data_IF_062798615651
#
_entry.id   IF_062798615651
#
_cell.length_a   1.000
_cell.length_b   1.000
_cell.length_c   1.000
_cell.angle_alpha   90.00
_cell.angle_beta   90.00
_cell.angle_gamma   90.00
#
_symmetry.space_group_name_H-M   'P 1'
#
loop_
_entity.id
_entity.type
_entity.pdbx_description
1 polymer ?
#
# COMPACT_ATOMS: atom_id res chain seq x y z
N UNK A 1 15.84 11.70 38.05
CA UNK A 1 15.62 10.26 37.89
C UNK A 1 14.56 9.44 36.98
N UNK A 2 14.46 10.59 36.15
CA UNK A 2 13.38 10.18 34.90
C UNK A 2 14.51 9.25 33.47
N UNK A 3 15.37 10.04 33.16
CA UNK A 3 15.70 9.54 32.20
C UNK A 3 16.17 7.76 31.91
N UNK A 4 16.48 7.50 33.29
CA UNK A 4 16.70 5.87 32.93
C UNK A 4 15.78 5.26 32.82
N UNK A 5 13.96 6.10 33.32
CA UNK A 5 12.87 4.83 32.57
C UNK A 5 13.08 4.93 31.13
N UNK A 6 12.97 6.01 30.32
CA UNK A 6 12.43 6.53 29.28
C UNK A 6 13.92 5.55 27.86
N UNK A 7 14.85 6.05 28.55
CA UNK A 7 16.41 5.39 28.23
C UNK A 7 16.05 3.56 27.80
N UNK A 8 15.58 2.84 29.02
CA UNK A 8 15.27 1.55 28.98
C UNK A 8 14.19 1.23 28.19
N UNK A 9 13.20 1.55 28.46
CA UNK A 9 11.80 1.10 27.49
C UNK A 9 12.49 1.55 25.80
N UNK A 10 12.82 2.86 25.27
CA UNK A 10 13.59 2.93 24.08
C UNK A 10 14.57 1.71 23.66
N UNK A 11 15.36 1.23 24.34
CA UNK A 11 16.18 0.15 24.48
C UNK A 11 15.27 -1.05 24.39
N UNK A 12 14.74 -1.42 25.07
CA UNK A 12 13.80 -2.69 24.53
C UNK A 12 12.84 -2.60 23.35
N UNK A 13 12.56 -1.35 22.76
CA UNK A 13 11.75 -1.27 21.73
C UNK A 13 12.50 -1.62 20.79
N UNK A 14 13.98 -1.05 21.00
CA UNK A 14 15.15 -1.04 19.81
C UNK A 14 15.17 -2.51 19.42
N UNK A 15 15.69 -3.25 21.04
CA UNK A 15 15.71 -4.36 20.96
C UNK A 15 14.88 -5.74 20.34
N UNK A 16 13.82 -5.10 20.24
CA UNK A 16 12.42 -5.85 19.85
C UNK A 16 12.36 -6.11 18.52
N UNK A 17 12.64 -4.17 17.93
CA UNK A 17 12.84 -4.44 16.13
C UNK A 17 13.81 -5.39 15.67
N UNK A 18 15.23 -4.86 16.35
CA UNK A 18 16.69 -5.70 16.54
C UNK A 18 16.66 -6.93 16.46
N UNK A 19 15.73 -7.64 17.10
CA UNK A 19 15.30 -8.93 17.25
C UNK A 19 14.98 -9.71 16.25
N UNK A 20 13.13 -8.81 16.00
CA UNK A 20 12.28 -9.07 14.74
C UNK A 20 13.46 -8.86 13.35
N UNK A 21 14.11 -8.18 13.16
CA UNK A 21 15.31 -8.58 11.89
C UNK A 21 15.47 -9.61 11.66
N UNK A 22 16.13 -10.60 11.93
CA UNK A 22 16.53 -11.77 11.73
C UNK A 22 15.54 -12.30 10.92
N UNK A 23 14.08 -11.81 11.26
CA UNK A 23 13.06 -12.34 10.33
C UNK A 23 13.42 -12.05 8.39
N UNK A 24 13.47 -10.42 8.44
CA UNK A 24 13.71 -9.76 7.37
C UNK A 24 15.67 -10.40 6.29
N UNK A 25 16.00 -10.60 7.44
CA UNK A 25 17.31 -11.58 6.96
C UNK A 25 18.06 -12.47 6.08
N UNK A 26 17.12 -13.54 6.32
CA UNK A 26 16.79 -15.12 5.81
C UNK A 26 16.30 -14.99 4.15
N UNK A 27 16.44 -13.80 3.50
CA UNK A 27 16.32 -13.38 2.17
C UNK A 27 17.45 -12.76 1.59
N UNK A 28 18.49 -13.20 1.39
CA UNK A 28 19.99 -12.19 1.01
C UNK A 28 19.53 -11.83 -0.22
N UNK A 29 19.35 -10.92 -0.65
CA UNK A 29 19.04 -9.71 -1.68
C UNK A 29 20.38 -10.10 -3.23
N UNK A 30 19.60 -10.91 -4.00
CA UNK A 30 20.80 -11.26 -5.25
C UNK A 30 20.36 -10.34 -6.38
N UNK A 31 19.74 -9.38 -6.24
CA UNK A 31 19.56 -8.26 -7.30
C UNK A 31 19.17 -6.95 -6.59
N UNK A 32 19.70 -5.46 -7.57
CA UNK A 32 19.56 -4.65 -6.90
C UNK A 32 17.86 -4.46 -6.88
N UNK A 33 17.15 -4.74 -7.34
CA UNK A 33 15.63 -4.98 -7.22
C UNK A 33 15.18 -5.16 -5.65
N UNK A 34 15.75 -6.56 -5.55
CA UNK A 34 15.32 -7.04 -4.44
C UNK A 34 15.64 -5.93 -2.96
N UNK A 35 16.82 -5.70 -2.79
CA UNK A 35 17.42 -4.62 -2.36
C UNK A 35 16.55 -3.37 -2.01
N UNK A 36 16.23 -2.89 -3.14
CA UNK A 36 14.78 -1.75 -3.46
C UNK A 36 13.72 -1.58 -2.72
N UNK A 37 13.22 -3.35 -3.12
CA UNK A 37 12.02 -3.86 -2.39
C UNK A 37 12.37 -3.96 -0.95
N UNK A 38 13.59 -4.40 -0.46
CA UNK A 38 13.60 -4.26 1.35
C UNK A 38 13.44 -2.99 1.69
N UNK A 39 14.00 -2.26 1.39
CA UNK A 39 14.32 -0.97 1.66
C UNK A 39 13.01 0.02 2.04
N UNK A 40 12.14 -0.49 1.00
CA UNK A 40 10.60 0.19 0.73
C UNK A 40 9.81 -0.50 2.03
N UNK A 41 10.31 -2.15 1.87
CA UNK A 41 9.03 -2.20 2.65
C UNK A 41 9.52 -2.07 4.02
N UNK A 42 10.79 -1.77 4.51
CA UNK A 42 10.95 -1.01 6.13
C UNK A 42 10.21 0.19 6.20
N UNK A 43 10.44 1.08 5.18
CA UNK A 43 10.13 2.30 4.99
C UNK A 43 8.53 2.38 5.23
N UNK A 44 7.81 1.23 4.73
CA UNK A 44 6.46 1.44 4.80
C UNK A 44 6.18 0.23 6.14
N UNK A 45 6.57 -0.04 6.86
CA UNK A 45 6.67 -0.51 8.22
C UNK A 45 6.69 1.15 9.50
N UNK A 46 7.76 1.41 8.80
CA UNK A 46 7.97 2.79 9.55
C UNK A 46 7.29 4.20 10.02
N UNK A 47 6.39 4.31 8.24
CA UNK A 47 6.05 5.32 8.21
C UNK A 47 4.69 5.23 8.98
N UNK A 48 3.98 4.19 9.18
CA UNK A 48 2.71 4.48 10.65
C UNK A 48 3.15 4.54 12.01
N UNK A 49 4.56 3.62 12.16
CA UNK A 49 4.68 3.98 13.53
C UNK A 49 5.24 5.71 14.19
N UNK A 50 6.11 6.25 12.97
CA UNK A 50 6.17 7.13 13.39
C UNK A 50 5.17 8.04 12.83
N UNK A 51 4.18 8.36 12.21
CA UNK A 51 2.74 8.89 12.44
C UNK A 51 1.89 8.81 13.61
N UNK A 52 2.16 7.37 14.63
CA UNK A 52 1.59 7.13 15.47
C UNK A 52 2.51 8.03 16.13
N UNK A 53 3.81 8.02 16.41
CA UNK A 53 4.70 8.47 17.13
C UNK A 53 4.30 10.13 17.74
N UNK A 54 4.32 10.53 16.67
CA UNK A 54 3.72 11.90 16.04
C UNK A 54 2.32 12.61 16.53
N UNK A 55 1.10 11.80 16.83
CA UNK A 55 0.11 12.27 17.03
C UNK A 55 0.08 11.68 18.59
N UNK A 56 0.75 10.88 18.97
CA UNK A 56 0.79 10.92 20.92
C UNK A 56 1.32 12.01 21.25
N UNK A 57 2.43 12.46 20.63
CA UNK A 57 3.27 13.73 21.01
C UNK A 57 2.83 14.72 20.93
N UNK A 58 1.70 15.24 19.68
CA UNK A 58 0.96 16.61 19.75
C UNK A 58 0.11 15.88 21.05
N UNK A 59 -0.77 14.77 20.81
CA UNK A 59 -1.88 14.78 22.19
C UNK A 59 -1.10 15.13 23.62
N UNK A 60 0.22 15.00 24.08
CA UNK A 60 0.56 15.21 24.65
C UNK A 60 1.06 16.57 25.19
N UNK A 61 1.21 17.30 23.96
CA UNK A 61 1.79 18.72 23.79
C UNK A 61 0.40 19.39 24.06
N UNK A 62 -0.82 19.21 23.95
CA UNK A 62 -2.33 19.60 24.11
C UNK A 62 -2.72 19.53 25.79
N UNK A 63 -2.23 18.06 26.06
CA UNK A 63 -2.54 17.75 27.47
C UNK A 63 -1.73 18.25 28.37
N UNK A 64 -0.37 18.63 28.06
CA UNK A 64 -0.19 19.72 29.34
C UNK A 64 -0.12 21.19 29.18
N UNK A 65 -0.68 21.62 27.97
CA UNK A 65 -1.51 23.13 28.15
C UNK A 65 -2.44 22.83 28.56
N UNK A 66 -3.61 21.48 28.71
CA UNK A 66 -4.54 22.25 29.55
C UNK A 66 -4.79 21.63 31.00
N UNK A 67 -3.94 21.07 31.13
CA UNK A 67 -3.51 20.66 32.41
C UNK A 67 -2.56 21.66 33.42
N UNK A 68 -1.86 22.49 32.64
CA UNK A 68 -0.90 23.43 33.12
C UNK A 68 -1.52 25.06 32.86
N UNK A 69 -3.26 25.07 32.58
CA UNK A 69 -3.85 26.33 32.77
C UNK A 69 -3.43 27.09 34.06
N UNK A 70 -2.74 28.01 34.15
CA UNK A 70 -2.47 28.34 35.18
C UNK A 70 -0.60 29.05 35.58
N UNK A 71 0.13 28.00 34.96
CA UNK A 71 1.51 28.33 34.85
C UNK A 71 2.08 28.45 33.87
N UNK A 72 2.73 29.42 33.51
CA UNK A 72 2.93 30.61 32.42
C UNK A 72 4.16 29.48 31.37
N UNK A 73 4.82 29.73 32.24
CA UNK A 73 6.54 28.59 31.76
C UNK A 73 5.92 27.40 30.60
N UNK A 74 4.77 26.02 31.78
CA UNK A 74 4.33 25.06 31.12
C UNK A 74 3.77 25.01 30.05
N UNK A 75 2.93 26.34 29.80
CA UNK A 75 2.53 26.74 29.04
C UNK A 75 3.26 26.95 27.84
N UNK A 76 4.10 27.86 27.85
CA UNK A 76 4.79 27.61 26.92
C UNK A 76 5.47 26.83 25.92
N UNK A 77 5.89 25.95 26.94
CA UNK A 77 6.22 24.50 26.77
C UNK A 77 5.59 23.37 25.84
N UNK A 78 4.59 23.21 26.20
CA UNK A 78 2.79 22.62 25.89
C UNK A 78 2.96 23.09 24.78
N UNK A 79 2.59 23.73 24.17
CA UNK A 79 2.75 25.03 22.83
C UNK A 79 3.78 24.68 21.83
N UNK A 80 5.34 24.60 22.74
CA UNK A 80 6.40 24.23 21.35
C UNK A 80 6.19 22.72 20.80
N UNK A 81 5.96 21.76 21.85
CA UNK A 81 5.92 20.43 21.51
C UNK A 81 4.32 20.12 20.48
N UNK A 82 3.24 21.26 20.96
CA UNK A 82 2.39 20.99 19.83
C UNK A 82 3.01 21.07 18.18
N UNK A 83 3.41 22.47 18.45
CA UNK A 83 3.76 23.20 16.90
C UNK A 83 4.56 22.14 16.28
N UNK A 84 5.55 21.46 17.08
CA UNK A 84 6.39 20.24 16.29
C UNK A 84 6.20 19.23 16.21
N UNK A 85 4.84 18.76 16.65
CA UNK A 85 3.78 17.85 16.74
C UNK A 85 3.10 18.16 15.17
N UNK A 86 2.41 18.67 15.10
CA UNK A 86 1.71 19.75 13.78
C UNK A 86 2.40 19.66 12.64
N UNK A 87 4.01 20.17 13.27
CA UNK A 87 4.73 20.70 11.80
C UNK A 87 5.02 19.15 10.88
N UNK A 88 5.70 17.79 12.06
CA UNK A 88 5.62 16.69 11.56
C UNK A 88 4.74 15.97 11.05
N UNK A 89 3.98 15.95 11.74
CA UNK A 89 2.28 15.42 10.97
C UNK A 89 2.02 15.78 9.63
N UNK A 90 2.18 17.26 9.29
CA UNK A 90 1.98 17.66 8.21
C UNK A 90 2.85 17.39 6.81
N UNK A 91 3.85 17.36 7.27
CA UNK A 91 4.86 17.07 6.32
C UNK A 91 5.15 15.56 5.97
N UNK A 92 4.68 14.42 6.99
CA UNK A 92 4.60 12.96 6.67
C UNK A 92 3.51 12.71 5.53
N UNK A 93 2.07 13.82 6.50
CA UNK A 93 0.80 13.23 5.16
C UNK A 93 0.65 14.08 4.00
N UNK A 94 1.38 15.32 4.25
CA UNK A 94 1.56 15.89 3.30
C UNK A 94 2.69 15.39 1.87
N UNK A 95 3.58 15.15 2.21
CA UNK A 95 4.62 13.69 1.49
C UNK A 95 4.24 12.46 0.43
N UNK A 96 2.85 12.07 1.62
CA UNK A 96 2.10 11.06 1.40
C UNK A 96 1.21 11.08 0.11
N UNK A 97 0.14 11.69 0.48
CA UNK A 97 -1.19 12.87 -0.54
C UNK A 97 0.15 13.19 -2.17
N UNK A 98 0.57 14.09 -1.56
CA UNK A 98 1.63 14.10 -2.68
C UNK A 98 2.35 13.10 -4.25
N UNK A 99 2.80 11.85 -3.06
CA UNK A 99 3.64 11.06 -3.77
C UNK A 99 2.10 10.17 -4.63
N UNK A 100 0.90 9.53 -3.64
CA UNK A 100 -0.41 9.09 -4.38
C UNK A 100 -1.01 9.81 -5.63
N UNK A 101 -0.88 11.19 -5.39
CA UNK A 101 -1.42 12.35 -6.56
C UNK A 101 -0.34 12.32 -7.73
N UNK A 102 1.25 12.16 -7.85
CA UNK A 102 1.94 11.79 -8.43
C UNK A 102 1.98 10.82 -9.32
N UNK A 103 1.27 9.45 -8.46
CA UNK A 103 1.76 8.40 -8.83
C UNK A 103 0.41 8.09 -9.86
N UNK A 104 -0.88 8.91 -9.55
CA UNK A 104 -2.19 8.20 -10.01
C UNK A 104 -2.03 9.48 -11.56
N UNK A 105 -0.86 10.54 -11.38
CA UNK A 105 -0.60 11.85 -12.49
C UNK A 105 0.32 11.00 -13.42
N UNK A 106 1.11 10.38 -13.11
CA UNK A 106 2.67 10.38 -13.68
C UNK A 106 2.13 8.52 -14.45
N UNK A 107 2.39 8.13 -13.35
CA UNK A 107 1.77 6.25 -14.23
C UNK A 107 0.10 6.09 -13.93
N UNK A 108 -0.78 7.12 -14.90
CA UNK A 108 -1.58 6.55 -15.23
C UNK A 108 -1.93 5.01 -14.89
N UNK A 109 -2.99 4.69 -14.10
CA UNK A 109 -3.12 3.51 -13.91
C UNK A 109 -4.06 2.74 -15.30
N UNK A 110 -3.83 2.98 -15.87
CA UNK A 110 -4.94 2.17 -17.30
C UNK A 110 -4.99 0.82 -16.88
N UNK A 111 -6.12 0.55 -15.41
CA UNK A 111 -6.72 -0.75 -15.48
C UNK A 111 -6.99 -1.16 -16.91
N UNK A 112 -6.18 -2.03 -17.93
CA UNK A 112 -6.64 -2.02 -18.92
C UNK A 112 -8.03 -3.23 -18.98
N UNK A 113 -9.29 -2.32 -18.51
CA UNK A 113 -10.29 -2.99 -18.48
C UNK A 113 -10.51 -3.33 -20.01
N UNK A 114 -9.73 -4.29 -20.74
CA UNK A 114 -9.98 -4.49 -22.16
C UNK A 114 -11.19 -4.79 -22.54
N UNK A 115 -11.73 -3.91 -23.03
CA UNK A 115 -13.07 -4.14 -23.62
C UNK A 115 -13.55 -5.28 -24.12
N UNK A 116 -14.45 -5.55 -23.30
CA UNK A 116 -14.90 -7.11 -23.74
C UNK A 116 -15.53 -6.89 -24.96
N UNK A 117 -14.49 -7.58 -26.01
CA UNK A 117 -15.39 -6.87 -27.56
C UNK A 117 -16.70 -7.91 -27.40
N UNK A 118 -17.64 -7.79 -28.14
CA UNK A 118 -18.68 -8.40 -28.12
C UNK A 118 -18.38 -10.00 -28.77
N UNK A 119 -18.79 -10.77 -27.89
CA UNK A 119 -18.40 -12.16 -28.45
C UNK A 119 -19.60 -12.51 -29.56
N UNK A 120 -18.82 -12.24 -31.22
CA UNK A 120 -19.18 -12.01 -32.32
C UNK A 120 -19.87 -13.31 -32.50
N UNK A 121 -19.03 -14.64 -32.02
CA UNK A 121 -18.93 -16.01 -32.21
C UNK A 121 -19.50 -16.21 -31.04
N UNK A 122 -20.70 -17.00 -30.57
CA UNK A 122 -21.21 -17.77 -29.43
C UNK A 122 -20.60 -18.88 -29.15
N UNK A 123 -18.81 -19.07 -29.59
CA UNK A 123 -17.92 -20.21 -29.25
C UNK A 123 -17.39 -20.01 -28.09
N UNK A 124 -17.78 -20.05 -26.52
CA UNK A 124 -16.67 -20.35 -25.44
C UNK A 124 -15.75 -21.22 -26.08
N UNK A 125 -14.31 -20.68 -25.52
CA UNK A 125 -13.47 -20.75 -26.38
C UNK A 125 -12.81 -22.75 -25.83
N UNK A 126 -13.99 -22.86 -25.16
CA UNK A 126 -13.96 -24.93 -24.45
C UNK A 126 -14.64 -25.73 -25.97
N UNK A 127 -15.11 -24.85 -27.14
CA UNK A 127 -15.69 -25.92 -27.53
C UNK A 127 -14.88 -26.15 -29.27
N UNK A 128 -14.17 -25.28 -29.53
CA UNK A 128 -13.89 -25.56 -30.84
C UNK A 128 -12.49 -26.51 -30.73
N UNK A 129 -11.82 -26.89 -29.65
CA UNK A 129 -10.90 -28.25 -29.60
C UNK A 129 -11.55 -29.65 -30.25
N UNK A 130 -12.81 -29.58 -30.12
CA UNK A 130 -14.05 -30.41 -30.58
C UNK A 130 -14.95 -30.48 -31.60
N UNK A 131 -14.47 -29.02 -32.21
CA UNK A 131 -15.38 -29.14 -33.70
C UNK A 131 -14.74 -29.67 -34.29
N UNK A 132 -14.62 -30.76 -35.46
CA UNK A 132 -13.83 -30.88 -36.59
C UNK A 132 -13.88 -29.98 -37.53
N UNK A 133 -12.77 -28.95 -37.59
CA UNK A 133 -12.51 -28.12 -38.54
C UNK A 133 -12.34 -28.77 -40.10
N UNK A 134 -13.08 -29.59 -40.26
CA UNK A 134 -13.05 -30.53 -41.65
C UNK A 134 -14.15 -30.09 -42.44
N UNK A 135 -14.40 -29.15 -43.29
CA UNK A 135 -15.28 -28.81 -43.73
C UNK A 135 -15.94 -29.67 -44.44
N UNK A 136 -17.38 -30.70 -44.60
CA UNK A 136 -17.77 -31.48 -44.68
C UNK A 136 -18.59 -31.54 -45.88
N UNK A 137 -18.65 -31.82 -47.01
CA UNK A 137 -19.43 -31.83 -48.52
C UNK A 137 -20.75 -32.31 -48.24
N UNK A 138 -20.90 -32.81 -47.44
CA UNK A 138 -22.10 -33.90 -47.46
C UNK A 138 -23.45 -32.59 -46.24
N UNK A 139 -22.71 -31.96 -45.52
CA UNK A 139 -23.79 -31.67 -44.86
C UNK A 139 -25.37 -30.28 -45.54
N UNK A 140 -24.22 -29.96 -47.02
CA UNK A 140 -25.06 -29.29 -47.75
C UNK A 140 -25.76 -29.97 -49.03
N UNK A 141 -24.83 -31.20 -49.55
CA UNK A 141 -25.80 -32.35 -50.55
C UNK A 141 -27.13 -32.52 -49.50
N UNK A 142 -27.25 -33.22 -48.56
CA UNK A 142 -28.51 -33.71 -47.80
C UNK A 142 -29.78 -32.49 -47.75
N UNK A 143 -29.36 -31.22 -47.63
CA UNK A 143 -30.52 -30.44 -47.12
C UNK A 143 -31.56 -30.14 -48.85
N UNK A 144 -30.76 -30.54 -50.09
CA UNK A 144 -32.17 -30.32 -51.16
C UNK A 144 -32.28 -31.48 -51.23
N UNK A 145 -32.61 -32.51 -51.20
CA UNK A 145 -32.44 -33.68 -51.62
C UNK A 145 -33.86 -34.19 -50.86
N UNK A 146 -34.81 -33.95 -49.82
CA UNK A 146 -35.84 -34.20 -49.28
C UNK A 146 -36.99 -33.84 -49.60
N UNK A 147 -37.07 -33.04 -50.74
CA UNK A 147 -38.29 -32.04 -50.95
C UNK A 147 -38.41 -31.78 -52.31
N UNK A 148 -38.63 -32.91 -53.42
CA UNK A 148 -39.49 -33.30 -54.88
C UNK A 148 -40.07 -34.41 -54.92
N UNK A 149 -41.23 -34.24 -54.26
CA UNK A 149 -42.47 -35.36 -54.45
C UNK A 149 -43.73 -34.52 -55.11
#
# INVERSE_FOLDING_TARGET
MTKIFFQKHVIFLVTYVVGAFPLFVFAAPGTFSELATMLVEIIDVAVPVIVTLALVAFLFGLAKMLFSAGDSASYSEGSKIMVYGIVSLFVIVALWGLIEVAQQTIFETTSTEVPQTPDILGTSSTDIKNEDTSFNWSDFTNAEVGNSR
#
